data_IF_014234647220
#
_entry.id   IF_014234647220
#
_cell.length_a   1.000
_cell.length_b   1.000
_cell.length_c   1.000
_cell.angle_alpha   90.00
_cell.angle_beta   90.00
_cell.angle_gamma   90.00
#
_symmetry.space_group_name_H-M   'P 1'
#
loop_
_entity.id
_entity.type
_entity.pdbx_description
1 polymer ?
#
# COMPACT_ATOMS: atom_id res chain seq x y z
N UNK A 1 -22.36 49.75 -1.90
CA UNK A 1 -21.56 48.45 -2.87
C UNK A 1 -20.20 47.97 -2.38
N UNK A 2 -19.16 48.55 -1.75
CA UNK A 2 -17.88 47.94 -1.60
C UNK A 2 -18.67 47.02 -0.16
N UNK A 3 -19.34 47.84 0.98
CA UNK A 3 -19.72 46.95 1.94
C UNK A 3 -20.29 45.45 1.74
N UNK A 4 -21.12 45.59 0.70
CA UNK A 4 -22.06 44.32 0.43
C UNK A 4 -21.04 43.14 -0.44
N UNK A 5 -19.99 43.51 -0.84
CA UNK A 5 -19.40 42.77 -1.90
C UNK A 5 -17.99 42.18 -0.54
N UNK A 6 -17.48 42.87 0.46
CA UNK A 6 -16.81 42.65 1.45
C UNK A 6 -17.60 41.30 2.09
N UNK A 7 -18.81 41.72 2.69
CA UNK A 7 -19.39 40.71 3.62
C UNK A 7 -20.23 39.21 2.91
N UNK A 8 -20.39 39.66 1.48
CA UNK A 8 -20.38 38.24 0.71
C UNK A 8 -19.50 37.38 0.27
N UNK A 9 -17.77 38.12 0.16
CA UNK A 9 -16.73 37.49 0.17
C UNK A 9 -16.30 36.83 1.25
N UNK A 10 -16.90 37.44 2.57
CA UNK A 10 -16.44 36.88 3.85
C UNK A 10 -17.29 35.47 4.50
N UNK A 11 -18.37 35.68 3.90
CA UNK A 11 -19.22 34.66 3.91
C UNK A 11 -18.58 33.48 3.29
N UNK A 12 -18.39 33.31 1.85
CA UNK A 12 -18.12 32.49 1.61
C UNK A 12 -16.87 31.61 1.69
N UNK A 13 -15.69 32.84 2.04
CA UNK A 13 -14.48 32.26 2.54
C UNK A 13 -14.95 31.30 3.60
N UNK A 14 -15.63 31.81 4.62
CA UNK A 14 -15.92 31.01 5.84
C UNK A 14 -17.50 30.03 5.70
N UNK A 15 -17.79 29.84 4.60
CA UNK A 15 -18.41 28.42 4.23
C UNK A 15 -17.97 27.44 3.68
N UNK A 16 -16.78 27.95 2.76
CA UNK A 16 -15.98 26.89 2.37
C UNK A 16 -15.09 26.65 2.77
N UNK A 17 -14.18 27.08 4.09
CA UNK A 17 -13.64 26.89 5.45
C UNK A 17 -14.43 26.13 6.17
N UNK A 18 -15.57 25.91 6.52
CA UNK A 18 -16.31 25.69 7.07
C UNK A 18 -16.60 23.78 7.06
N UNK A 19 -16.72 24.14 5.79
CA UNK A 19 -17.20 22.71 4.13
C UNK A 19 -16.26 22.56 4.59
N UNK A 20 -15.05 22.44 4.18
CA UNK A 20 -13.61 21.73 4.43
C UNK A 20 -13.65 21.22 5.90
N UNK A 21 -13.63 22.11 6.77
CA UNK A 21 -13.42 21.41 8.31
C UNK A 21 -14.74 20.59 8.83
N UNK A 22 -15.52 20.87 8.08
CA UNK A 22 -16.70 19.63 8.30
C UNK A 22 -16.38 18.14 7.83
N UNK A 23 -16.10 18.79 6.69
CA UNK A 23 -15.97 17.40 5.81
C UNK A 23 -14.55 16.29 6.68
N UNK A 24 -13.62 17.05 6.77
CA UNK A 24 -12.60 16.50 7.93
C UNK A 24 -13.25 15.89 9.18
N UNK A 25 -14.14 16.53 9.73
CA UNK A 25 -14.43 16.22 11.27
C UNK A 25 -15.90 15.19 10.67
N UNK A 26 -15.97 14.72 9.96
CA UNK A 26 -17.53 14.17 9.78
C UNK A 26 -16.93 13.05 9.32
N UNK A 27 -15.71 12.85 8.80
CA UNK A 27 -15.56 11.67 7.80
C UNK A 27 -15.68 11.68 6.78
N UNK A 28 -15.26 12.72 5.70
CA UNK A 28 -15.38 11.85 4.67
C UNK A 28 -15.14 10.30 3.39
N UNK A 29 -15.87 10.12 2.15
CA UNK A 29 -15.53 8.43 2.46
C UNK A 29 -14.09 8.43 2.35
N UNK A 30 -14.15 7.04 3.37
CA UNK A 30 -12.36 6.42 3.07
C UNK A 30 -11.57 6.50 2.03
N UNK A 31 -10.55 6.46 2.13
CA UNK A 31 -9.51 6.32 1.30
C UNK A 31 -9.57 5.26 0.53
N UNK A 32 -9.10 5.19 -0.76
CA UNK A 32 -9.61 3.62 -1.48
C UNK A 32 -8.65 2.75 -0.65
N UNK A 33 -7.15 3.10 -0.16
CA UNK A 33 -6.79 2.35 0.85
C UNK A 33 -7.26 2.26 1.51
N UNK A 34 -7.87 3.05 2.59
CA UNK A 34 -8.22 2.48 3.79
C UNK A 34 -9.58 1.81 3.70
N UNK A 35 -10.52 1.51 2.50
CA UNK A 35 -11.44 0.57 2.03
C UNK A 35 -10.86 -0.48 1.89
N UNK A 36 -9.98 -0.69 1.06
CA UNK A 36 -9.17 -1.89 1.11
C UNK A 36 -8.58 -2.70 2.25
N UNK A 37 -7.88 -2.10 2.92
CA UNK A 37 -6.97 -2.82 4.18
C UNK A 37 -8.70 -3.06 5.27
N UNK A 38 -9.56 -2.44 5.49
CA UNK A 38 -10.68 -2.47 5.80
C UNK A 38 -11.13 -3.90 5.61
N UNK A 39 -11.28 -4.46 4.39
CA UNK A 39 -11.39 -5.88 3.83
C UNK A 39 -10.31 -6.86 4.38
N UNK A 40 -9.13 -6.63 4.35
CA UNK A 40 -7.97 -7.41 5.01
C UNK A 40 -8.32 -8.42 6.03
N UNK A 41 -8.04 -9.59 6.35
CA UNK A 41 -7.86 -10.37 7.08
C UNK A 41 -7.20 -9.79 9.00
N UNK A 42 -7.84 -10.21 10.04
CA UNK A 42 -7.73 -9.86 11.00
C UNK A 42 -6.03 -9.90 11.65
N UNK A 43 -5.26 -10.87 11.13
CA UNK A 43 -4.14 -11.63 11.50
C UNK A 43 -3.01 -10.74 10.35
N UNK A 44 -3.74 -10.35 9.15
CA UNK A 44 -2.66 -9.74 8.32
C UNK A 44 -1.85 -8.85 9.18
N UNK A 45 -0.68 -9.13 8.66
CA UNK A 45 0.38 -8.01 9.39
C UNK A 45 1.71 -7.06 8.65
N UNK A 46 1.32 -7.55 6.86
CA UNK A 46 1.99 -6.31 5.91
C UNK A 46 0.49 -6.12 4.60
N UNK A 47 0.63 -5.28 4.42
CA UNK A 47 -0.26 -5.00 3.44
C UNK A 47 0.55 -4.01 2.35
N UNK A 48 0.41 -4.59 1.18
CA UNK A 48 0.74 -3.84 0.44
C UNK A 48 -0.48 -3.11 -1.09
N UNK A 49 -0.45 -1.89 -1.41
CA UNK A 49 -1.53 -1.51 -2.36
C UNK A 49 -0.90 -0.80 -3.59
N UNK A 50 -1.99 -1.08 -4.68
CA UNK A 50 -1.57 -0.71 -5.80
C UNK A 50 -2.81 0.13 -6.48
N UNK A 51 -2.86 1.69 -6.82
CA UNK A 51 -4.10 1.90 -7.21
C UNK A 51 -4.19 1.89 -8.87
N UNK A 52 -4.21 1.21 -9.42
CA UNK A 52 -3.76 0.62 -10.98
C UNK A 52 -4.33 1.66 -11.98
N UNK A 53 -5.67 2.51 -11.74
CA UNK A 53 -6.08 3.21 -11.87
C UNK A 53 -5.00 4.75 -12.02
N UNK A 54 -4.75 4.60 -10.79
CA UNK A 54 -4.30 5.79 -10.62
C UNK A 54 -2.87 5.98 -11.47
N UNK A 55 -1.96 4.93 -11.02
CA UNK A 55 -0.76 4.36 -11.86
C UNK A 55 -0.36 4.87 -13.51
N UNK A 56 -2.06 4.48 -13.50
CA UNK A 56 -2.19 4.54 -15.68
C UNK A 56 -2.16 5.87 -15.57
N UNK A 57 -3.14 7.18 -15.11
CA UNK A 57 -3.39 8.07 -14.82
C UNK A 57 -1.88 9.04 -15.11
N UNK A 58 -0.96 8.24 -13.85
CA UNK A 58 0.71 9.08 -13.77
C UNK A 58 1.27 9.33 -14.34
N UNK A 59 1.26 7.91 -15.15
CA UNK A 59 2.15 7.23 -16.63
C UNK A 59 1.26 7.97 -17.97
N UNK A 60 0.28 8.15 -17.91
CA UNK A 60 -0.24 8.53 -19.08
C UNK A 60 -1.01 7.19 -20.39
N UNK A 61 -1.01 6.11 -19.18
CA UNK A 61 -1.12 5.01 -20.19
C UNK A 61 -3.06 5.06 -20.60
N UNK A 62 -3.82 4.03 -21.25
CA UNK A 62 -4.98 3.53 -21.34
C UNK A 62 -5.34 2.44 -20.22
N UNK A 63 -6.42 2.32 -19.79
CA UNK A 63 -6.83 1.06 -19.61
C UNK A 63 -7.24 -0.06 -20.68
N UNK A 64 -6.08 -0.54 -21.23
CA UNK A 64 -6.35 -1.67 -21.88
C UNK A 64 -4.70 -2.73 -21.76
N UNK A 65 -5.15 -4.03 -22.11
CA UNK A 65 -4.13 -5.05 -21.98
C UNK A 65 -3.44 -4.64 -22.96
N UNK A 66 -3.52 -4.39 -23.98
CA UNK A 66 -2.65 -4.20 -25.03
C UNK A 66 -1.29 -3.02 -24.59
N UNK A 67 -1.44 -2.24 -23.65
CA UNK A 67 -0.72 -1.38 -22.83
C UNK A 67 0.15 -2.14 -21.40
N UNK A 68 -0.14 -2.81 -21.40
CA UNK A 68 0.40 -3.70 -20.11
C UNK A 68 1.93 -3.74 -19.49
N UNK A 69 2.77 -3.66 -20.98
CA UNK A 69 4.14 -4.06 -20.70
C UNK A 69 4.41 -2.51 -20.57
N UNK A 70 4.10 -1.27 -21.49
CA UNK A 70 4.68 0.01 -20.92
C UNK A 70 4.34 0.02 -19.64
N UNK A 71 2.95 0.19 -19.16
CA UNK A 71 2.27 0.41 -17.85
C UNK A 71 3.55 -0.21 -16.98
N UNK A 72 3.71 -1.28 -17.07
CA UNK A 72 4.79 -1.73 -16.19
C UNK A 72 6.03 -1.73 -16.00
N UNK A 73 6.74 -0.88 -16.76
CA UNK A 73 8.12 0.08 -17.29
C UNK A 73 7.84 1.63 -16.79
N UNK A 74 6.64 2.03 -17.56
CA UNK A 74 6.78 3.06 -16.75
C UNK A 74 6.40 3.18 -15.35
N UNK A 75 5.50 2.36 -14.50
CA UNK A 75 5.38 2.55 -13.32
C UNK A 75 6.50 2.04 -12.25
N UNK A 76 7.04 0.82 -13.05
CA UNK A 76 8.65 0.82 -12.48
C UNK A 76 9.66 1.87 -12.15
N UNK A 77 9.93 2.45 -13.42
CA UNK A 77 10.43 4.10 -13.30
C UNK A 77 10.09 5.17 -12.43
N UNK A 78 8.81 5.09 -12.55
CA UNK A 78 8.08 6.02 -11.53
C UNK A 78 8.12 5.26 -10.13
N UNK A 79 8.39 4.17 -9.44
CA UNK A 79 8.57 3.46 -8.31
C UNK A 79 7.11 2.84 -7.52
N UNK A 80 5.60 3.36 -8.38
CA UNK A 80 4.79 2.94 -8.33
C UNK A 80 4.24 1.56 -8.31
N UNK A 81 5.19 0.48 -9.24
CA UNK A 81 4.57 -1.12 -9.17
C UNK A 81 5.48 -2.02 -8.20
N UNK A 82 6.42 -1.39 -7.24
CA UNK A 82 7.14 -1.85 -6.29
C UNK A 82 6.21 -2.85 -4.92
N UNK A 83 5.11 -1.94 -4.92
CA UNK A 83 4.43 -2.61 -3.95
C UNK A 83 3.23 -3.58 -4.72
N UNK A 84 3.43 -3.60 -5.76
CA UNK A 84 2.56 -5.04 -6.29
C UNK A 84 3.01 -6.07 -6.35
N UNK A 85 1.94 -6.85 -5.47
CA UNK A 85 1.96 -8.39 -5.63
C UNK A 85 1.43 -8.80 -6.83
N UNK A 86 1.30 -8.43 -8.03
CA UNK A 86 0.80 -8.56 -9.19
C UNK A 86 1.09 -8.89 -10.38
N UNK A 87 2.38 -7.74 -10.12
CA UNK A 87 3.56 -7.47 -11.39
C UNK A 87 4.63 -8.83 -12.10
N UNK A 88 4.70 -9.66 -10.92
CA UNK A 88 5.44 -10.93 -11.68
C UNK A 88 4.58 -11.99 -12.02
N UNK A 89 3.05 -11.90 -12.22
CA UNK A 89 2.06 -12.33 -12.68
C UNK A 89 1.57 -11.56 -13.84
N UNK A 90 1.58 -10.57 -14.11
CA UNK A 90 0.59 -9.87 -15.14
C UNK A 90 0.33 -10.22 -16.32
N UNK A 91 1.84 -10.49 -16.79
CA UNK A 91 1.75 -11.30 -18.08
C UNK A 91 1.23 -12.28 -18.70
N UNK A 92 0.96 -13.35 -17.05
CA UNK A 92 0.07 -14.51 -17.38
C UNK A 92 -1.32 -14.37 -17.18
N UNK A 93 -1.24 -13.02 -16.44
CA UNK A 93 -2.41 -12.80 -16.28
C UNK A 93 -3.63 -12.13 -17.08
N UNK A 94 -3.10 -11.41 -18.05
CA UNK A 94 -3.01 -10.92 -19.04
C UNK A 94 -3.48 -11.91 -20.39
N UNK A 95 -2.64 -12.60 -20.56
CA UNK A 95 -2.84 -13.78 -21.67
C UNK A 95 -3.59 -14.67 -21.49
N UNK A 96 -3.61 -15.31 -20.32
CA UNK A 96 -4.09 -16.78 -19.42
C UNK A 96 -5.69 -16.23 -18.65
N UNK A 97 -5.77 -15.17 -17.92
CA UNK A 97 -7.02 -14.90 -17.13
C UNK A 97 -7.97 -13.85 -17.94
N UNK A 98 -6.78 -12.89 -18.78
CA UNK A 98 -8.24 -12.22 -19.45
C UNK A 98 -8.35 -10.39 -18.51
N UNK A 99 -7.84 -10.21 -17.76
CA UNK A 99 -7.47 -9.30 -16.81
C UNK A 99 -6.00 -8.82 -16.23
N UNK A 100 -5.64 -8.12 -16.08
CA UNK A 100 -4.29 -7.59 -15.52
C UNK A 100 -4.17 -5.92 -14.74
N UNK A 101 -3.03 -6.20 -14.02
CA UNK A 101 -2.97 -4.45 -13.74
C UNK A 101 -3.33 -3.45 -14.76
N UNK A 102 -3.17 -3.95 -16.40
CA UNK A 102 -4.12 -2.35 -17.10
C UNK A 102 -5.10 -2.39 -17.29
N UNK A 103 -5.96 -3.23 -16.68
CA UNK A 103 -7.41 -3.14 -16.94
C UNK A 103 -8.33 -3.24 -15.35
N UNK A 104 -7.28 -3.57 -14.23
CA UNK A 104 -8.33 -3.35 -13.13
C UNK A 104 -8.37 -2.24 -12.29
N UNK A 105 -8.72 -1.93 -11.30
CA UNK A 105 -8.77 -0.43 -10.13
C UNK A 105 -7.74 -0.83 -9.71
N UNK A 106 -7.91 -1.29 -8.65
CA UNK A 106 -6.69 -1.86 -7.36
C UNK A 106 -6.72 -2.85 -7.41
N UNK A 107 -5.48 -3.33 -6.43
CA UNK A 107 -5.16 -4.38 -5.43
C UNK A 107 -4.78 -3.79 -4.24
N UNK A 108 -4.98 -4.93 -3.66
CA UNK A 108 -4.25 -5.19 -2.25
C UNK A 108 -3.75 -6.33 -1.66
N UNK A 109 -2.33 -6.55 -1.46
CA UNK A 109 -1.95 -8.03 -0.93
C UNK A 109 -1.96 -7.68 0.69
N UNK A 110 -2.75 -8.79 1.76
CA UNK A 110 -2.27 -8.92 2.84
C UNK A 110 -1.53 -10.36 3.26
N UNK A 111 -0.87 -9.85 3.97
CA UNK A 111 0.04 -11.33 3.97
C UNK A 111 -0.22 -11.67 6.02
N UNK A 112 -0.03 -12.72 6.44
CA UNK A 112 0.37 -12.98 7.57
C UNK A 112 1.08 -14.48 7.80
N UNK A 113 1.36 -14.94 9.10
CA UNK A 113 2.13 -16.06 9.03
C UNK A 113 1.15 -17.38 8.35
N UNK A 114 -0.04 -17.09 8.74
CA UNK A 114 -1.31 -18.36 8.21
C UNK A 114 -1.87 -18.27 6.96
N UNK A 115 -1.36 -16.99 6.18
CA UNK A 115 -1.19 -17.33 4.30
C UNK A 115 -1.29 -15.89 3.73
N UNK A 116 -1.68 -16.05 2.48
CA UNK A 116 -1.66 -14.56 1.85
C UNK A 116 -2.60 -14.23 1.06
N UNK A 117 -3.60 -13.47 0.96
CA UNK A 117 -4.62 -12.76 0.07
C UNK A 117 -4.83 -11.79 -0.82
N UNK A 118 -4.58 -11.75 -1.88
CA UNK A 118 -4.58 -10.27 -2.86
C UNK A 118 -6.65 -10.26 -3.42
N UNK A 119 -6.47 -8.99 -2.72
CA UNK A 119 -8.06 -8.31 -2.98
C UNK A 119 -7.94 -7.62 -3.99
N UNK A 120 -8.53 -8.11 -5.37
CA UNK A 120 -8.55 -7.01 -6.73
C UNK A 120 -9.83 -6.09 -7.12
N UNK A 121 -10.02 -5.11 -6.97
CA UNK A 121 -11.00 -4.04 -7.76
C UNK A 121 -10.93 -4.95 -9.04
N UNK A 122 -11.85 -5.35 -9.75
CA UNK A 122 -12.20 -5.88 -11.13
C UNK A 122 -12.28 -4.73 -12.10
N UNK A 123 -12.79 -3.28 -11.47
CA UNK A 123 -13.38 -2.15 -12.12
C UNK A 123 -14.36 -2.58 -13.08
N UNK A 124 -13.92 -2.08 -14.96
CA UNK A 124 -14.92 -2.85 -16.15
C UNK A 124 -14.59 -3.90 -16.06
N UNK A 125 -13.44 -5.25 -15.85
CA UNK A 125 -13.81 -6.51 -15.99
C UNK A 125 -14.70 -7.14 -15.60
N UNK A 126 -15.52 -8.08 -16.36
CA UNK A 126 -16.96 -8.69 -16.28
C UNK A 126 -16.32 -9.48 -15.31
N UNK A 127 -17.26 -10.47 -14.33
CA UNK A 127 -16.59 -11.20 -13.21
C UNK A 127 -17.45 -12.59 -14.09
N UNK A 128 -17.99 -12.43 -14.78
CA UNK A 128 -18.55 -13.51 -15.66
C UNK A 128 -17.60 -14.40 -16.50
N UNK A 129 -16.88 -13.29 -17.12
CA UNK A 129 -15.72 -13.49 -18.06
C UNK A 129 -14.45 -13.64 -17.13
N UNK A 130 -14.02 -13.11 -15.81
CA UNK A 130 -13.41 -14.31 -15.50
C UNK A 130 -13.53 -15.72 -15.11
N UNK A 131 -14.25 -15.67 -14.43
CA UNK A 131 -14.99 -17.41 -14.34
C UNK A 131 -14.94 -18.44 -14.80
N UNK A 132 -15.37 -17.90 -16.07
CA UNK A 132 -15.54 -18.70 -17.57
C UNK A 132 -13.70 -19.22 -18.25
N UNK A 133 -13.34 -18.04 -17.90
CA UNK A 133 -11.53 -18.20 -17.88
C UNK A 133 -11.02 -19.40 -17.13
N UNK A 134 -11.35 -19.00 -15.77
CA UNK A 134 -10.59 -19.88 -14.59
C UNK A 134 -11.24 -21.36 -14.73
N UNK A 135 -12.51 -21.89 -15.50
CA UNK A 135 -13.02 -22.59 -16.06
C UNK A 135 -12.52 -23.52 -17.35
N UNK A 136 -12.06 -22.24 -18.00
CA UNK A 136 -11.05 -22.94 -19.26
C UNK A 136 -9.64 -23.26 -19.15
N UNK A 137 -8.83 -22.38 -18.41
CA UNK A 137 -7.80 -22.93 -17.76
C UNK A 137 -7.80 -24.21 -16.82
N UNK A 138 -8.84 -24.75 -16.17
CA UNK A 138 -9.11 -25.90 -15.40
C UNK A 138 -9.32 -25.83 -13.99
N UNK A 139 -9.50 -25.12 -13.50
CA UNK A 139 -9.84 -24.53 -12.03
C UNK A 139 -10.89 -25.56 -11.89
N UNK A 140 -11.28 -25.72 -10.87
CA UNK A 140 -12.26 -26.82 -10.38
C UNK A 140 -13.04 -25.39 -9.67
N UNK A 141 -14.39 -25.66 -10.21
CA UNK A 141 -15.37 -24.75 -9.85
C UNK A 141 -16.36 -25.02 -8.48
N UNK A 142 -16.49 -24.41 -7.71
CA UNK A 142 -17.28 -24.24 -6.54
C UNK A 142 -18.32 -24.93 -6.51
N UNK A 143 -18.87 -24.85 -5.61
CA UNK A 143 -20.45 -25.67 -5.39
C UNK A 143 -21.39 -24.45 -5.48
N UNK A 144 -20.92 -23.07 -4.64
CA UNK A 144 -21.62 -22.22 -4.57
C UNK A 144 -21.26 -20.92 -5.59
N UNK A 145 -21.64 -20.08 -6.14
CA UNK A 145 -21.38 -19.07 -7.22
C UNK A 145 -20.13 -18.18 -6.48
N UNK A 146 -20.08 -17.88 -5.02
CA UNK A 146 -19.16 -17.10 -4.55
C UNK A 146 -18.54 -17.83 -3.95
N UNK A 147 -18.27 -19.05 -4.11
CA UNK A 147 -17.41 -20.19 -3.63
C UNK A 147 -15.63 -20.07 -4.09
N UNK A 148 -14.81 -20.88 -3.69
CA UNK A 148 -13.17 -21.06 -3.92
C UNK A 148 -13.33 -21.81 -5.17
N UNK A 149 -12.98 -21.13 -6.19
CA UNK A 149 -12.32 -22.14 -7.09
C UNK A 149 -10.70 -22.40 -7.43
N UNK A 150 -10.73 -24.05 -7.39
CA UNK A 150 -9.52 -24.52 -6.91
C UNK A 150 -8.37 -24.93 -8.02
N UNK A 151 -7.41 -24.27 -8.11
CA UNK A 151 -6.39 -24.66 -9.01
C UNK A 151 -5.25 -25.28 -8.39
N UNK A 152 -4.62 -25.22 -7.26
CA UNK A 152 -3.74 -25.39 -6.87
C UNK A 152 -1.86 -25.20 -7.23
N UNK A 153 -1.09 -26.04 -6.74
CA UNK A 153 -0.16 -25.77 -7.09
C UNK A 153 0.63 -26.83 -8.71
N UNK A 154 -0.65 -27.49 -8.50
CA UNK A 154 -0.48 -28.56 -10.09
C UNK A 154 -0.47 -27.89 -11.28
N UNK A 155 -1.70 -27.37 -11.31
CA UNK A 155 -2.29 -26.47 -12.17
C UNK A 155 -1.84 -25.15 -12.17
N UNK A 156 -1.25 -24.25 -11.31
CA UNK A 156 -0.43 -23.19 -11.73
C UNK A 156 0.99 -23.90 -12.53
N UNK A 157 1.85 -24.62 -11.69
CA UNK A 157 2.87 -25.40 -12.55
C UNK A 157 2.74 -25.66 -14.21
N UNK A 158 1.83 -26.07 -14.55
CA UNK A 158 1.17 -26.79 -15.63
C UNK A 158 0.97 -25.77 -16.77
N UNK A 159 0.52 -24.53 -15.86
CA UNK A 159 0.13 -23.25 -16.94
C UNK A 159 1.39 -22.32 -17.05
N UNK A 160 2.38 -22.17 -16.16
CA UNK A 160 3.83 -21.94 -15.96
C UNK A 160 4.50 -22.30 -17.53
N UNK A 161 4.67 -23.57 -16.83
CA UNK A 161 5.28 -24.63 -17.62
C UNK A 161 5.33 -24.77 -19.27
N UNK A 162 3.59 -24.90 -19.95
CA UNK A 162 2.86 -24.45 -21.10
C UNK A 162 3.41 -22.78 -21.69
N UNK A 163 3.24 -21.94 -21.06
CA UNK A 163 3.24 -20.65 -21.20
C UNK A 163 4.75 -20.05 -20.89
N UNK A 164 5.63 -20.24 -20.28
CA UNK A 164 6.71 -19.57 -20.17
C UNK A 164 7.19 -18.56 -19.42
N UNK A 165 5.27 -18.03 -18.48
CA UNK A 165 5.11 -17.22 -17.65
C UNK A 165 5.11 -17.47 -16.29
N UNK A 166 5.25 -16.53 -15.37
CA UNK A 166 5.18 -16.92 -13.96
C UNK A 166 4.13 -16.74 -13.11
N UNK A 167 3.57 -17.16 -12.30
CA UNK A 167 2.21 -17.65 -11.61
C UNK A 167 2.69 -17.25 -9.82
N UNK A 168 2.71 -16.44 -9.50
CA UNK A 168 2.67 -16.20 -7.73
C UNK A 168 1.91 -17.34 -7.32
N UNK A 169 2.14 -17.55 -5.85
CA UNK A 169 1.59 -18.71 -5.07
C UNK A 169 -0.02 -18.63 -4.79
N UNK A 170 -0.52 -17.02 -4.76
CA UNK A 170 -1.87 -16.04 -4.55
C UNK A 170 -3.05 -16.50 -5.42
N UNK A 171 -2.54 -17.05 -6.96
CA UNK A 171 -3.22 -17.21 -7.74
C UNK A 171 -3.78 -19.02 -7.45
N UNK A 172 -3.38 -19.86 -6.84
CA UNK A 172 -3.77 -21.25 -6.48
C UNK A 172 -5.38 -21.32 -6.20
N UNK A 173 -5.71 -20.16 -5.45
CA UNK A 173 -7.19 -20.37 -4.65
C UNK A 173 -8.15 -19.16 -5.38
N UNK A 174 -9.06 -19.24 -5.94
CA UNK A 174 -10.04 -17.86 -6.25
C UNK A 174 -10.96 -17.42 -6.42
N UNK A 175 -11.75 -16.64 -5.39
CA UNK A 175 -13.04 -16.22 -5.39
C UNK A 175 -13.83 -15.40 -6.16
N UNK A 176 -14.76 -15.13 -6.67
CA UNK A 176 -15.05 -13.62 -7.18
C UNK A 176 -16.59 -13.31 -6.99
N UNK A 177 -16.38 -12.13 -6.37
CA UNK A 177 -18.04 -11.88 -5.72
C UNK A 177 -17.40 -10.03 -5.55
N UNK A 178 -19.40 -9.53 -5.40
CA UNK A 178 -19.25 -8.54 -5.45
C UNK A 178 -17.97 -7.13 -6.21
N UNK A 179 -17.80 -7.68 -7.45
CA UNK A 179 -16.91 -7.21 -8.53
C UNK A 179 -15.66 -7.06 -7.52
N UNK A 180 -15.28 -7.75 -6.78
CA UNK A 180 -14.06 -8.17 -5.98
C UNK A 180 -13.44 -9.38 -6.97
N UNK A 181 -12.19 -9.64 -6.94
CA UNK A 181 -11.47 -10.58 -6.95
C UNK A 181 -10.74 -11.60 -5.60
N UNK A 182 -10.80 -12.08 -5.24
CA UNK A 182 -10.22 -13.10 -3.87
C UNK A 182 -9.40 -13.98 -4.60
N UNK A 183 -7.82 -13.72 -4.80
CA UNK A 183 -6.69 -14.40 -4.72
C UNK A 183 -5.81 -15.02 -3.32
N UNK A 184 -6.16 -16.40 -3.50
CA UNK A 184 -5.51 -17.19 -2.25
C UNK A 184 -4.08 -17.91 -2.14
N UNK A 185 -3.12 -17.74 -1.51
CA UNK A 185 -2.35 -18.89 -1.75
C UNK A 185 -2.60 -20.49 -0.92
N UNK A 186 -3.53 -20.45 0.07
CA UNK A 186 -4.12 -20.99 0.91
C UNK A 186 -5.83 -21.74 1.11
N UNK A 187 -6.05 -22.66 0.56
CA UNK A 187 -8.16 -22.88 0.72
C UNK A 187 -8.19 -21.94 1.91
N UNK A 188 -7.47 -22.94 2.77
CA UNK A 188 -8.58 -22.41 4.30
C UNK A 188 -8.63 -21.32 4.60
N UNK A 189 -7.54 -20.60 4.22
CA UNK A 189 -6.71 -18.65 5.28
C UNK A 189 -7.95 -17.99 3.51
N UNK A 190 -8.19 -18.33 2.52
CA UNK A 190 -9.03 -17.36 1.79
C UNK A 190 -10.24 -17.73 1.92
N UNK A 191 -10.68 -19.26 2.57
CA UNK A 191 -12.25 -19.15 2.83
C UNK A 191 -12.24 -18.55 4.37
N UNK A 192 -11.00 -18.34 5.40
CA UNK A 192 -11.24 -17.60 6.45
C UNK A 192 -11.61 -15.90 6.02
N UNK A 193 -10.79 -15.62 5.30
CA UNK A 193 -10.85 -14.54 4.58
C UNK A 193 -12.30 -13.69 4.14
N UNK A 194 -12.85 -14.99 3.42
CA UNK A 194 -14.10 -14.39 2.47
C UNK A 194 -15.40 -14.79 3.68
N UNK A 195 -14.96 -15.72 4.37
CA UNK A 195 -16.05 -15.77 5.67
C UNK A 195 -16.41 -14.28 6.52
N UNK A 196 -15.45 -13.53 6.20
CA UNK A 196 -15.32 -12.28 7.35
C UNK A 196 -15.32 -12.06 8.56
N UNK A 197 -14.78 -11.14 9.33
CA UNK A 197 -14.17 -11.23 11.03
C UNK A 197 -13.99 -10.02 11.05
N UNK A 198 -13.67 -9.94 12.26
CA UNK A 198 -13.11 -8.84 12.91
C UNK A 198 -12.05 -8.43 11.36
N UNK A 199 -11.78 -6.79 11.60
CA UNK A 199 -10.73 -6.13 10.70
C UNK A 199 -9.61 -5.93 11.10
N UNK A 200 -8.77 -5.58 10.36
CA UNK A 200 -7.16 -5.43 10.93
C UNK A 200 -7.67 -4.45 11.85
N UNK A 201 -6.23 -3.95 12.93
CA UNK A 201 -6.06 -3.45 13.77
C UNK A 201 -6.67 -1.85 14.13
N UNK A 202 -7.04 -1.05 15.13
CA UNK A 202 -7.57 0.19 14.45
C UNK A 202 -6.05 0.70 14.42
N UNK A 203 -5.37 0.65 14.78
CA UNK A 203 -3.78 1.11 14.57
C UNK A 203 -3.54 0.97 13.08
N UNK A 204 -3.73 0.12 12.25
CA UNK A 204 -3.88 -0.48 10.83
C UNK A 204 -4.53 0.74 10.37
N UNK A 205 -5.92 0.28 10.31
CA UNK A 205 -6.79 1.11 9.84
C UNK A 205 -7.13 2.43 9.63
N UNK A 206 -6.70 2.94 11.33
CA UNK A 206 -6.27 4.61 11.40
C UNK A 206 -5.62 5.31 10.15
N UNK A 207 -4.36 4.11 10.33
CA UNK A 207 -3.05 4.77 9.70
C UNK A 207 -3.40 4.29 7.65
N UNK A 208 -4.45 3.56 7.55
CA UNK A 208 -4.67 3.62 6.29
C UNK A 208 -5.37 4.33 5.73
N UNK A 209 -6.36 4.84 6.54
CA UNK A 209 -7.38 5.91 6.24
C UNK A 209 -6.72 7.64 6.47
N UNK A 210 -4.95 7.80 6.96
CA UNK A 210 -4.98 8.93 7.59
C UNK A 210 -3.99 9.75 6.39
N UNK A 211 -3.92 8.94 4.98
CA UNK A 211 -2.77 9.71 4.16
C UNK A 211 -3.92 10.92 3.59
N UNK A 212 -2.69 12.27 3.36
CA UNK A 212 -3.82 13.08 2.80
C UNK A 212 -4.35 13.33 1.63
N UNK A 213 -4.41 12.14 0.55
CA UNK A 213 -5.04 12.00 -0.34
C UNK A 213 -4.72 10.16 -0.62
N UNK A 214 -5.85 9.75 -2.13
CA UNK A 214 -5.31 8.26 -1.40
C UNK A 214 -4.15 7.84 -2.17
N UNK A 215 -3.24 7.27 -1.78
CA UNK A 215 -1.98 6.70 -2.58
C UNK A 215 -2.06 6.37 -4.12
N UNK A 216 -1.23 6.19 -4.88
CA UNK A 216 -1.21 5.10 -6.14
C UNK A 216 -0.46 4.32 -5.52
N UNK A 217 0.54 3.81 -4.60
CA UNK A 217 1.12 2.95 -4.23
C UNK A 217 1.57 2.99 -2.66
N UNK A 218 1.27 2.33 -1.78
CA UNK A 218 1.39 2.03 -0.74
C UNK A 218 1.80 0.97 -0.11
N UNK A 219 2.42 0.96 1.54
CA UNK A 219 2.69 0.00 2.56
C UNK A 219 2.13 0.22 3.32
N UNK A 220 1.66 -0.86 3.99
CA UNK A 220 1.19 -0.43 5.87
C UNK A 220 1.84 -2.06 6.72
N UNK A 221 2.17 -1.61 7.36
CA UNK A 221 2.45 -2.61 8.20
C UNK A 221 2.20 -2.19 10.02
N UNK A 222 2.00 -3.82 10.43
CA UNK A 222 1.93 -3.87 12.01
C UNK A 222 3.02 -3.28 12.71
N UNK A 223 3.00 -2.99 14.13
CA UNK A 223 4.02 -3.02 14.92
C UNK A 223 5.15 -4.25 14.95
N UNK A 224 4.92 -5.37 14.97
CA UNK A 224 5.81 -6.28 15.02
C UNK A 224 6.12 -6.37 13.75
N UNK A 225 5.65 -6.46 12.45
CA UNK A 225 6.52 -6.45 10.94
C UNK A 225 7.25 -4.95 10.82
N UNK A 226 6.88 -4.13 10.94
CA UNK A 226 7.59 -2.99 10.82
C UNK A 226 9.00 -2.96 11.94
N UNK A 227 8.95 -3.09 13.22
CA UNK A 227 9.72 -3.36 14.18
C UNK A 227 10.59 -4.77 13.49
N UNK A 228 9.94 -5.42 12.94
CA UNK A 228 11.26 -7.06 12.48
C UNK A 228 11.44 -6.51 10.59
N UNK A 229 10.98 -5.87 9.66
CA UNK A 229 11.01 -5.61 8.36
C UNK A 229 12.07 -4.42 8.02
N UNK A 230 11.88 -3.38 9.34
CA UNK A 230 12.52 -2.10 9.16
C UNK A 230 13.67 -1.99 9.98
N UNK A 231 13.84 -3.10 10.98
CA UNK A 231 14.75 -2.69 11.93
C UNK A 231 16.34 -2.81 11.45
N UNK A 232 17.41 -1.97 12.34
CA UNK A 232 18.29 -1.50 12.16
C UNK A 232 19.11 -3.29 12.40
N UNK A 233 18.71 -3.84 13.01
CA UNK A 233 19.11 -5.53 13.53
C UNK A 233 19.87 -5.96 11.88
N UNK A 234 19.08 -5.93 10.92
CA UNK A 234 19.42 -5.76 9.45
C UNK A 234 20.28 -5.93 9.14
N UNK A 235 21.26 -4.38 9.66
CA UNK A 235 22.09 -3.88 8.94
C UNK A 235 23.59 -4.80 9.72
N UNK A 236 24.89 -4.31 8.92
CA UNK A 236 26.20 -4.39 9.33
C UNK A 236 26.42 -4.23 11.07
N UNK A 237 27.41 -4.79 11.88
CA UNK A 237 27.73 -3.90 12.84
C UNK A 237 28.11 -2.64 12.55
N UNK A 238 29.01 -2.10 11.96
CA UNK A 238 28.97 -0.61 11.43
C UNK A 238 28.35 0.40 11.10
N UNK A 239 26.98 -0.08 10.90
CA UNK A 239 25.61 0.47 9.96
C UNK A 239 24.94 0.74 11.46
N UNK A 240 24.93 -0.78 12.20
CA UNK A 240 24.69 -0.59 13.57
C UNK A 240 25.03 0.70 14.38
N UNK A 241 26.57 0.38 14.36
CA UNK A 241 27.25 1.36 15.12
C UNK A 241 27.21 2.84 14.85
N UNK A 242 26.76 3.21 13.75
CA UNK A 242 26.32 4.77 13.43
C UNK A 242 25.15 5.14 13.76
N UNK A 243 24.29 3.99 13.59
CA UNK A 243 22.65 4.22 13.79
C UNK A 243 22.60 4.43 15.08
N UNK A 244 23.43 3.63 16.38
CA UNK A 244 23.22 4.16 17.46
C UNK A 244 23.63 5.47 17.97
N UNK A 245 24.74 6.18 17.28
CA UNK A 245 25.36 7.74 17.40
C UNK A 245 24.09 8.46 16.87
N UNK A 246 23.99 7.90 15.88
CA UNK A 246 22.53 8.96 14.99
C UNK A 246 21.38 8.84 15.86
N UNK A 247 21.15 8.11 16.47
CA UNK A 247 19.91 8.09 18.08
C UNK A 247 20.07 8.77 18.73
N UNK A 248 21.80 8.46 19.31
CA UNK A 248 22.39 8.94 20.57
C UNK A 248 21.91 10.76 20.44
N UNK A 249 21.85 11.34 18.91
CA UNK A 249 21.81 12.38 18.66
C UNK A 249 20.74 13.08 18.58
N UNK A 250 19.84 12.17 17.87
CA UNK A 250 18.48 13.07 17.43
C UNK A 250 17.59 12.91 18.74
N UNK A 251 17.46 12.17 19.44
CA UNK A 251 17.07 11.62 21.08
C UNK A 251 15.84 10.87 21.01
N UNK A 252 15.15 10.96 21.60
CA UNK A 252 14.18 9.58 22.28
C UNK A 252 13.38 9.02 21.08
N UNK A 253 13.70 7.51 20.78
CA UNK A 253 12.50 7.15 20.07
C UNK A 253 11.67 5.98 20.86
N UNK A 254 10.43 6.19 20.12
CA UNK A 254 9.64 5.02 20.98
C UNK A 254 8.91 3.94 19.71
N UNK A 255 8.72 2.73 20.44
CA UNK A 255 8.01 1.97 19.32
C UNK A 255 6.85 2.47 18.48
N UNK A 256 6.72 2.16 17.37
CA UNK A 256 5.07 2.42 16.54
C UNK A 256 4.78 1.49 16.80
N UNK A 257 3.12 1.79 17.00
CA UNK A 257 2.29 0.92 17.01
C UNK A 257 1.85 0.47 15.43
N UNK A 258 1.65 0.78 14.11
CA UNK A 258 1.84 0.63 12.89
C UNK A 258 2.77 1.70 12.31
N UNK A 259 3.12 0.91 10.83
CA UNK A 259 3.85 2.18 10.14
C UNK A 259 3.20 1.80 8.53
N UNK A 260 3.07 2.84 7.94
CA UNK A 260 2.53 3.03 6.26
C UNK A 260 3.48 4.72 6.02
N UNK A 261 3.64 3.67 4.34
CA UNK A 261 3.89 4.71 3.40
C UNK A 261 3.24 4.74 2.14
N UNK A 262 3.50 5.61 1.59
CA UNK A 262 2.57 6.09 0.21
C UNK A 262 3.48 6.83 -0.59
N UNK A 263 3.26 6.39 -1.95
CA UNK A 263 3.70 7.41 -2.75
C UNK A 263 2.28 7.90 -3.59
N UNK A 264 2.14 9.07 -3.21
CA UNK A 264 0.74 10.30 -3.54
C UNK A 264 0.80 10.43 -5.54
N UNK A 265 -0.50 10.80 -5.87
CA UNK A 265 -0.44 11.10 -7.08
C UNK A 265 0.26 12.64 -6.77
N UNK A 266 0.67 12.78 -8.33
CA UNK A 266 1.70 13.95 -8.45
C UNK A 266 3.09 13.87 -8.47
N UNK A 267 3.34 12.76 -7.69
CA UNK A 267 4.86 12.57 -7.21
C UNK A 267 5.62 12.64 -5.50
N UNK A 268 4.21 13.45 -4.55
CA UNK A 268 4.47 13.15 -3.74
C UNK A 268 5.20 12.19 -2.82
N UNK A 269 5.32 12.29 -1.52
CA UNK A 269 5.26 10.85 -0.72
C UNK A 269 4.96 10.99 0.70
N UNK A 270 4.70 10.24 1.64
CA UNK A 270 4.23 10.31 2.72
C UNK A 270 4.30 8.82 3.26
N UNK A 271 5.38 9.26 4.81
CA UNK A 271 5.54 8.66 5.70
C UNK A 271 4.91 8.60 6.99
N UNK A 272 3.68 7.74 7.64
CA UNK A 272 3.12 7.45 8.46
C UNK A 272 3.14 6.88 9.52
N UNK A 273 3.41 7.29 11.05
CA UNK A 273 3.85 6.09 11.85
C UNK A 273 2.57 6.68 13.33
N UNK A 274 2.24 5.37 13.73
CA UNK A 274 1.25 5.15 14.90
C UNK A 274 2.20 5.53 15.99
N UNK A 275 2.11 5.89 17.11
CA UNK A 275 2.24 5.71 18.72
C UNK A 275 1.22 5.65 19.53
N UNK A 276 1.59 5.38 20.98
CA UNK A 276 0.77 4.66 22.31
C UNK A 276 -0.01 6.01 22.60
N UNK A 277 0.52 7.60 22.59
CA UNK A 277 -0.25 8.37 22.71
C UNK A 277 0.72 9.80 22.35
N UNK A 278 -0.32 11.22 22.51
CA UNK A 278 0.49 12.16 21.58
C UNK A 278 1.59 12.93 22.25
N UNK A 279 2.21 12.50 23.51
CA UNK A 279 3.33 13.12 24.19
C UNK A 279 4.43 11.76 22.99
N UNK A 280 4.90 10.70 23.00
CA UNK A 280 5.09 9.80 22.29
C UNK A 280 5.37 10.15 20.17
N UNK A 281 3.88 10.51 20.07
CA UNK A 281 4.28 11.29 18.67
C UNK A 281 4.56 12.19 18.92
N UNK A 282 4.69 13.65 19.33
CA UNK A 282 5.27 14.64 19.64
C UNK A 282 7.22 14.89 19.47
N UNK A 283 7.69 13.66 20.51
CA UNK A 283 8.72 13.16 20.59
C UNK A 283 8.94 12.49 19.63
N UNK A 284 8.58 11.79 19.03
CA UNK A 284 9.03 11.29 17.21
C UNK A 284 9.05 11.75 16.18
N UNK A 285 8.21 12.95 16.54
CA UNK A 285 8.14 13.94 15.14
C UNK A 285 9.58 14.64 14.78
N UNK A 286 10.24 15.21 16.24
CA UNK A 286 11.26 15.99 16.24
C UNK A 286 11.98 15.06 16.17
N UNK A 287 12.25 13.83 16.59
CA UNK A 287 13.78 12.77 16.80
C UNK A 287 13.61 12.24 15.14
N UNK A 288 12.53 11.80 14.68
CA UNK A 288 12.36 11.24 13.48
C UNK A 288 12.44 12.03 12.07
N UNK A 289 11.98 13.07 12.09
CA UNK A 289 12.48 14.69 11.46
C UNK A 289 14.19 14.71 10.90
N UNK A 290 15.07 14.49 12.54
CA UNK A 290 16.11 14.89 12.35
C UNK A 290 16.57 13.27 11.25
N UNK A 291 16.52 12.34 11.72
CA UNK A 291 16.84 10.93 11.56
C UNK A 291 16.19 10.62 9.94
N UNK A 292 15.49 11.39 9.34
CA UNK A 292 15.16 11.17 8.08
C UNK A 292 16.00 12.18 6.96
N UNK A 293 16.18 13.42 7.86
CA UNK A 293 17.19 14.26 6.74
C UNK A 293 18.77 14.13 6.54
N UNK A 294 19.29 12.89 7.54
CA UNK A 294 20.20 12.36 7.46
C UNK A 294 20.36 11.27 7.09
N UNK A 295 21.80 11.07 7.40
CA UNK A 295 22.43 9.41 6.74
C UNK A 295 21.53 8.47 7.34
N UNK A 296 21.76 7.36 6.19
CA UNK A 296 21.11 6.25 5.58
C UNK A 296 21.67 5.07 6.08
N UNK A 297 22.14 4.64 7.26
CA UNK A 297 22.88 3.22 7.72
C UNK A 297 22.14 1.91 7.37
N UNK A 298 22.88 1.13 6.66
CA UNK A 298 22.36 0.32 6.21
C UNK A 298 21.74 0.25 4.53
N UNK A 299 21.43 1.48 4.13
CA UNK A 299 20.83 1.85 2.84
C UNK A 299 22.05 2.38 1.67
N UNK A 300 23.19 2.90 2.54
CA UNK A 300 23.99 3.63 1.59
C UNK A 300 23.60 4.85 1.70
N UNK A 301 24.81 5.97 1.39
CA UNK A 301 24.00 6.84 1.61
C UNK A 301 23.86 7.99 2.56
N UNK A 302 22.70 8.70 1.87
CA UNK A 302 21.58 9.70 2.81
C UNK A 302 20.60 9.94 2.42
N UNK A 303 19.60 10.10 3.38
CA UNK A 303 18.09 9.87 3.19
C UNK A 303 17.49 11.23 1.81
N UNK A 304 18.54 12.42 2.51
CA UNK A 304 18.51 13.52 1.34
C UNK A 304 19.15 13.61 0.18
N UNK A 305 19.91 12.18 -0.46
CA UNK A 305 19.86 12.01 -1.75
C UNK A 305 18.75 11.32 -2.33
N UNK A 306 17.89 10.82 -1.62
CA UNK A 306 16.71 10.40 -2.13
C UNK A 306 15.16 10.74 -2.27
N UNK A 307 15.12 11.92 -0.71
CA UNK A 307 14.00 12.92 -1.11
C UNK A 307 14.14 13.71 -0.25
N UNK A 308 13.84 15.03 0.10
CA UNK A 308 13.56 16.18 0.73
C UNK A 308 12.50 15.83 1.45
N UNK A 309 12.73 16.50 3.05
CA UNK A 309 11.84 16.37 4.07
C UNK A 309 11.14 17.77 3.98
N UNK A 310 10.18 18.11 3.43
CA UNK A 310 9.31 19.26 3.61
C UNK A 310 8.54 19.24 5.11
N UNK A 311 7.62 18.41 5.75
CA UNK A 311 7.21 19.15 7.21
C UNK A 311 6.75 17.23 7.80
N UNK A 312 7.36 17.74 9.17
CA UNK A 312 6.88 16.81 9.67
C UNK A 312 5.96 17.03 11.34
N UNK A 313 4.73 16.69 10.88
CA UNK A 313 3.74 17.33 11.98
C UNK A 313 3.32 15.81 12.97
N UNK A 314 2.56 16.58 14.38
CA UNK A 314 2.10 15.47 14.95
C UNK A 314 0.86 15.67 15.32
N UNK A 315 -0.01 14.58 14.94
CA UNK A 315 -1.98 15.19 14.91
C UNK A 315 -2.58 13.53 15.96
N UNK A 316 -2.84 14.04 17.12
CA UNK A 316 -3.02 12.97 18.04
C UNK A 316 -2.06 11.99 18.30
N UNK A 317 -2.20 10.61 18.15
CA UNK A 317 -1.25 9.73 18.25
C UNK A 317 -0.24 9.32 16.44
N UNK A 318 -0.61 10.17 16.05
CA UNK A 318 -0.08 9.82 14.63
C UNK A 318 1.30 10.89 14.74
N UNK A 319 2.30 10.30 13.91
CA UNK A 319 3.66 11.68 13.10
C UNK A 319 3.34 11.36 11.44
N UNK A 320 3.55 12.47 10.88
CA UNK A 320 3.26 12.18 9.42
C UNK A 320 4.26 12.66 9.10
N UNK A 321 5.26 12.56 7.80
CA UNK A 321 6.07 12.82 7.35
C UNK A 321 5.80 12.98 5.87
N UNK A 322 5.97 14.72 5.28
CA UNK A 322 5.48 15.05 3.96
C UNK A 322 6.89 14.91 2.96
N UNK A 323 7.15 13.82 2.16
CA UNK A 323 8.21 13.91 1.71
C UNK A 323 8.40 14.17 0.35
N UNK A 324 9.52 14.66 -0.30
CA UNK A 324 9.45 15.08 -1.67
C UNK A 324 10.20 13.93 -2.03
N UNK A 325 10.27 13.10 -3.24
CA UNK A 325 11.01 12.27 -3.84
C UNK A 325 11.84 13.26 -4.63
N UNK A 326 13.17 12.58 -4.57
CA UNK A 326 14.45 13.45 -6.17
C UNK A 326 14.00 12.70 -6.90
N UNK A 327 13.92 12.92 -8.34
CA UNK A 327 13.57 12.65 -9.62
C UNK A 327 14.16 11.45 -9.61
N UNK A 328 13.88 10.17 -10.25
CA UNK A 328 14.35 8.51 -10.45
C UNK A 328 14.78 7.56 -9.04
N UNK A 329 14.23 8.53 -7.83
CA UNK A 329 14.65 7.71 -6.42
C UNK A 329 13.44 6.86 -6.49
N UNK A 330 13.56 5.87 -5.96
CA UNK A 330 12.82 4.88 -5.65
C UNK A 330 12.68 4.45 -4.12
N UNK A 331 11.90 5.47 -3.47
CA UNK A 331 11.37 5.68 -2.33
C UNK A 331 10.74 4.85 -1.80
N UNK A 332 9.51 4.42 -2.24
CA UNK A 332 8.74 3.59 -1.80
C UNK A 332 9.35 1.92 -1.69
N UNK A 333 10.28 1.64 -2.61
CA UNK A 333 11.21 0.49 -2.35
C UNK A 333 11.77 0.21 -1.79
N UNK A 334 12.79 1.19 -1.69
CA UNK A 334 13.59 1.76 -0.47
C UNK A 334 13.47 1.71 0.84
N UNK A 335 12.23 2.01 1.47
CA UNK A 335 11.88 2.57 2.72
C UNK A 335 11.18 1.17 3.03
N UNK A 336 10.24 0.61 2.01
CA UNK A 336 9.88 -0.61 2.26
C UNK A 336 9.95 -1.76 2.99
N UNK A 337 11.23 -1.76 2.79
CA UNK A 337 12.11 -2.88 3.52
C UNK A 337 13.61 -2.64 3.82
N UNK A 338 14.07 -3.67 4.55
CA UNK A 338 15.63 -3.22 5.20
C UNK A 338 15.78 -1.97 6.03
N UNK A 339 16.63 -1.74 6.79
CA UNK A 339 17.14 -1.24 7.62
C UNK A 339 16.71 0.40 7.24
N UNK A 340 15.14 0.83 8.15
CA UNK A 340 15.24 2.24 7.98
C UNK A 340 15.29 3.28 8.81
N UNK A 341 16.34 3.75 9.73
CA UNK A 341 16.78 4.47 10.72
C UNK A 341 15.65 5.09 11.37
N UNK A 342 14.79 6.12 10.77
CA UNK A 342 13.94 6.91 10.80
C UNK A 342 12.30 6.16 11.32
N UNK A 343 11.95 4.91 10.59
CA UNK A 343 11.24 4.34 11.23
C UNK A 343 11.67 2.66 12.31
N UNK A 344 12.94 2.58 12.82
CA UNK A 344 13.32 2.14 13.59
C UNK A 344 12.20 1.74 14.98
N UNK A 345 12.37 0.60 15.45
CA UNK A 345 12.56 -0.14 17.10
C UNK A 345 13.48 -0.26 17.49
#
# INVERSE_FOLDING_TARGET
>A
MRHRILLTTAVAVLLIGAGLVAVRLLGGPGSTLGEAVAMAPADAQRYTFTDWAAVRAEVGTSASEGDLAELLDAGFDADLTAASGLVDSAPLLSAEFGWSPATIDWELLAQSPEGAVEIVSLGEVSPDAVTDRLEALGYQRPAEDDGVWVGGTELLAGISGRTGLRATPTLQYVAVRDGLLWAGDRQPYLETALAGGDGPSDAVADLADSFTESPAAAVVYTADHACEALSMRQADDTDRATGDQLLARAGKINPVTAFAMGLLPGGGAEALLGFENDDQARTNADTRAVLAAGPAPGQGGDFSDRFAVDEVTSEGTLVRMVLEPEPGAFVLSDLSSGPVLFATC
#
